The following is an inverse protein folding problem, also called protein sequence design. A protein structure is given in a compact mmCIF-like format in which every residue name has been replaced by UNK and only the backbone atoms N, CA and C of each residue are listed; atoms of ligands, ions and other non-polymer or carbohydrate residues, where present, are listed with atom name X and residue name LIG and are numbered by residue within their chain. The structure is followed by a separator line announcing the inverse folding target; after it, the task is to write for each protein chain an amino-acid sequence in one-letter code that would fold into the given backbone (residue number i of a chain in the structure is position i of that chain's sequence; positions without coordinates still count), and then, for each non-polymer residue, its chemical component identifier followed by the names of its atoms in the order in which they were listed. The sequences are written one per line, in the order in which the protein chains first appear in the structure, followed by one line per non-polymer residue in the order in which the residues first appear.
data_IF_896693327590
#
_entry.id   IF_896693327590
#
_cell.length_a   1.000
_cell.length_b   1.000
_cell.length_c   1.000
_cell.angle_alpha   90.00
_cell.angle_beta   90.00
_cell.angle_gamma   90.00
#
_symmetry.space_group_name_H-M   'P 1'
#
loop_
_entity.id
_entity.type
_entity.pdbx_description
1 polymer ?
#
# COMPACT_ATOMS: atom_id res chain seq x y z
N UNK A 1 -25.96 15.65 -11.14
CA UNK A 1 -25.67 14.43 -11.96
C UNK A 1 -24.45 14.14 -11.65
N UNK A 2 -23.79 13.09 -11.75
CA UNK A 2 -22.29 12.51 -10.82
C UNK A 2 -21.94 12.13 -12.21
N UNK A 3 -20.49 13.01 -12.71
CA UNK A 3 -20.09 13.47 -13.67
C UNK A 3 -18.49 13.28 -13.70
N UNK A 4 -17.89 13.18 -12.27
CA UNK A 4 -16.60 12.82 -12.09
C UNK A 4 -15.99 12.04 -11.85
N UNK A 5 -14.36 11.35 -12.11
CA UNK A 5 -14.29 10.55 -11.39
C UNK A 5 -12.66 11.17 -10.62
N UNK A 6 -12.23 10.35 -9.51
CA UNK A 6 -11.15 10.42 -9.21
C UNK A 6 -10.21 9.08 -9.22
N UNK A 7 -9.24 9.34 -9.64
CA UNK A 7 -7.65 8.55 -9.69
C UNK A 7 -7.06 8.71 -8.38
N UNK A 8 -6.17 7.44 -7.73
CA UNK A 8 -5.66 7.96 -6.23
C UNK A 8 -4.64 6.73 -6.38
N UNK A 9 -3.31 7.57 -6.56
CA UNK A 9 -2.56 6.84 -6.62
C UNK A 9 -1.38 6.70 -5.41
N UNK A 10 -1.16 6.12 -4.44
CA UNK A 10 -0.52 5.85 -3.60
C UNK A 10 1.15 5.11 -3.46
N UNK A 11 1.42 5.66 -4.40
CA UNK A 11 3.22 5.28 -4.21
C UNK A 11 4.39 5.28 -3.51
N UNK A 12 5.69 4.76 -3.91
CA UNK A 12 6.13 4.66 -2.98
C UNK A 12 6.68 5.71 -2.19
N UNK A 13 6.96 6.49 -2.32
CA UNK A 13 7.67 8.05 -1.61
C UNK A 13 6.43 9.54 -1.81
N UNK A 14 5.20 9.06 -2.66
CA UNK A 14 4.22 10.10 -2.97
C UNK A 14 2.98 9.70 -2.93
N UNK A 15 2.04 10.23 -2.59
CA UNK A 15 0.32 9.71 -2.74
C UNK A 15 0.04 10.75 -3.62
N UNK A 16 -1.07 10.77 -4.77
CA UNK A 16 -1.20 11.43 -5.46
C UNK A 16 -3.12 11.67 -6.00
N UNK A 17 -3.52 12.37 -6.22
CA UNK A 17 -4.80 12.20 -6.56
C UNK A 17 -5.10 13.38 -8.03
N UNK A 18 -5.82 12.23 -8.91
CA UNK A 18 -6.31 13.36 -10.25
C UNK A 18 -7.94 13.19 -10.25
N UNK A 19 -8.41 14.44 -11.19
CA UNK A 19 -10.09 14.05 -11.12
C UNK A 19 -10.32 13.99 -12.18
N UNK A 20 -10.93 13.34 -13.23
CA UNK A 20 -11.23 13.56 -14.64
C UNK A 20 -12.96 13.46 -14.65
N UNK A 21 -12.89 14.11 -15.96
CA UNK A 21 -14.36 13.85 -16.47
C UNK A 21 -14.94 12.61 -17.10
N UNK A 22 -16.11 12.45 -17.60
CA UNK A 22 -16.58 11.18 -18.22
C UNK A 22 -16.09 11.15 -19.38
N UNK A 23 -15.32 12.04 -20.21
CA UNK A 23 -13.91 11.80 -21.07
C UNK A 23 -13.36 11.00 -20.99
N UNK A 24 -13.25 10.86 -19.65
CA UNK A 24 -11.26 10.48 -19.30
C UNK A 24 -10.16 11.35 -19.37
N UNK A 25 -10.64 12.93 -19.67
CA UNK A 25 -9.67 14.11 -19.42
C UNK A 25 -9.39 14.33 -17.79
N UNK A 26 -8.08 14.68 -17.53
CA UNK A 26 -7.73 15.42 -16.48
C UNK A 26 -7.88 16.80 -16.14
N UNK A 27 -8.65 16.75 -15.21
CA UNK A 27 -8.80 18.04 -14.70
C UNK A 27 -8.12 19.13 -14.31
N UNK A 28 -7.97 18.25 -12.81
CA UNK A 28 -6.82 18.67 -12.35
C UNK A 28 -6.04 17.73 -11.15
N UNK A 29 -4.80 17.62 -10.63
CA UNK A 29 -4.52 16.75 -9.76
C UNK A 29 -3.92 17.65 -8.42
N UNK A 30 -3.26 17.06 -7.38
CA UNK A 30 -3.23 17.67 -6.66
C UNK A 30 -1.57 15.70 -6.11
N UNK A 31 -0.52 16.15 -5.29
CA UNK A 31 0.16 15.06 -4.82
C UNK A 31 1.44 16.16 -3.85
N UNK A 32 1.17 15.41 -2.71
CA UNK A 32 2.02 15.26 -1.34
C UNK A 32 3.62 13.85 -1.26
N UNK A 33 4.46 14.97 -0.97
CA UNK A 33 5.45 13.58 -0.52
C UNK A 33 5.11 12.68 1.22
N UNK A 34 5.21 11.15 0.77
CA UNK A 34 4.95 10.85 1.95
C UNK A 34 6.10 9.61 2.25
N UNK A 35 6.89 9.93 3.27
CA UNK A 35 8.24 9.74 3.09
C UNK A 35 8.15 8.30 4.09
N UNK A 36 9.44 7.33 3.41
CA UNK A 36 9.53 6.31 4.06
C UNK A 36 10.05 6.87 5.55
N UNK A 37 10.35 6.01 6.78
CA UNK A 37 11.65 6.16 7.51
C UNK A 37 12.05 4.54 7.66
N UNK A 38 13.53 4.39 7.52
CA UNK A 38 14.27 3.13 8.36
C UNK A 38 14.96 3.05 9.45
N UNK A 39 13.45 2.41 10.40
CA UNK A 39 14.26 2.26 11.72
C UNK A 39 15.41 1.28 12.03
N UNK A 40 15.67 0.62 10.76
CA UNK A 40 16.90 -0.24 10.88
C UNK A 40 17.86 -0.57 9.52
N UNK A 41 18.98 -0.56 9.10
CA UNK A 41 19.23 -1.21 7.63
C UNK A 41 18.55 -1.95 7.14
N UNK A 42 17.60 -2.11 5.95
CA UNK A 42 16.97 -2.56 4.60
C UNK A 42 15.70 -2.77 5.19
N UNK A 43 15.64 -1.94 6.23
CA UNK A 43 13.92 -1.80 6.65
C UNK A 43 13.28 -0.19 6.45
N UNK A 44 12.08 -0.43 5.53
CA UNK A 44 11.21 0.78 4.99
C UNK A 44 9.78 0.65 5.53
N UNK A 45 9.73 1.54 6.63
CA UNK A 45 8.52 1.48 7.05
C UNK A 45 7.61 2.62 6.54
N UNK A 46 6.20 2.26 6.57
CA UNK A 46 5.35 3.61 5.87
C UNK A 46 4.23 4.18 7.27
N UNK A 47 3.95 5.25 7.82
CA UNK A 47 2.45 5.41 8.39
C UNK A 47 2.20 5.61 7.83
N UNK A 48 0.66 4.65 8.00
CA UNK A 48 -0.31 4.03 7.57
C UNK A 48 -1.41 5.36 8.08
N UNK A 49 -1.51 5.81 8.66
CA UNK A 49 -2.50 6.75 9.40
C UNK A 49 -2.11 7.94 8.35
N UNK A 50 -0.64 8.57 8.16
CA UNK A 50 -0.11 9.59 7.31
C UNK A 50 -0.37 9.26 6.07
N UNK A 51 -0.69 8.30 5.44
CA UNK A 51 -1.25 7.23 3.84
C UNK A 51 -2.31 7.78 3.75
N UNK A 52 -3.19 7.17 4.45
CA UNK A 52 -4.82 7.97 4.42
C UNK A 52 -4.92 9.07 4.24
N UNK A 53 -4.66 9.91 5.88
CA UNK A 53 -4.60 11.53 5.39
C UNK A 53 -3.98 12.27 4.29
N UNK A 54 -2.47 11.65 3.50
CA UNK A 54 -2.43 12.21 2.43
C UNK A 54 -3.16 12.06 1.10
N UNK A 55 -3.91 10.79 1.12
CA UNK A 55 -4.95 10.23 0.25
C UNK A 55 -5.77 11.19 0.41
N UNK A 56 -6.29 11.63 1.15
CA UNK A 56 -7.85 12.47 1.49
C UNK A 56 -7.59 13.70 1.05
N UNK A 57 -6.20 14.21 2.05
CA UNK A 57 -5.93 15.96 1.42
C UNK A 57 -5.53 15.81 0.13
N UNK A 58 -5.14 14.97 -0.76
CA UNK A 58 -4.89 14.61 -2.34
C UNK A 58 -6.05 14.97 -2.93
N UNK A 59 -7.13 13.92 -2.37
CA UNK A 59 -8.65 14.49 -3.25
C UNK A 59 -9.21 15.66 -2.68
N UNK A 60 -8.98 16.53 -1.60
CA UNK A 60 -9.72 17.85 -1.59
C UNK A 60 -9.07 18.90 -2.33
N UNK A 61 -7.60 18.65 -2.36
CA UNK A 61 -7.05 19.39 -3.24
C UNK A 61 -7.36 19.54 -4.86
N UNK A 62 -6.99 18.56 -5.34
CA UNK A 62 -7.63 18.18 -6.46
C UNK A 62 -9.02 18.39 -6.96
N UNK A 63 -10.07 18.53 -6.03
CA UNK A 63 -11.57 18.35 -6.16
C UNK A 63 -11.56 20.20 -6.09
N UNK A 64 -10.75 21.06 -5.53
CA UNK A 64 -11.20 21.82 -4.80
C UNK A 64 -10.03 22.48 -6.16
N UNK A 65 -9.38 22.26 -6.76
CA UNK A 65 -8.55 22.80 -8.36
C UNK A 65 -9.30 22.91 -9.55
N UNK A 66 -10.09 21.45 -9.01
CA UNK A 66 -11.23 21.15 -10.58
C UNK A 66 -12.82 21.88 -10.42
N UNK A 67 -12.94 22.96 -9.21
CA UNK A 67 -13.94 23.54 -9.20
C UNK A 67 -15.32 22.48 -8.64
N UNK A 68 -14.93 21.17 -8.56
CA UNK A 68 -16.08 20.04 -8.06
C UNK A 68 -16.40 19.90 -6.93
N UNK A 69 -18.02 19.38 -6.60
CA UNK A 69 -18.67 19.66 -5.61
C UNK A 69 -18.19 17.74 -5.55
N UNK A 70 -18.00 17.44 -3.81
CA UNK A 70 -17.99 15.95 -3.77
C UNK A 70 -19.21 15.18 -3.83
N UNK A 71 -20.33 16.09 -4.39
CA UNK A 71 -22.06 15.41 -4.48
C UNK A 71 -21.94 14.87 -6.26
N UNK A 72 -20.89 15.58 -6.92
CA UNK A 72 -20.48 15.39 -8.13
C UNK A 72 -19.82 14.47 -8.65
N UNK A 73 -19.26 13.30 -7.79
CA UNK A 73 -17.99 12.67 -8.05
C UNK A 73 -19.07 11.05 -8.09
N UNK A 74 -18.83 10.17 -9.12
CA UNK A 74 -19.45 9.32 -9.69
C UNK A 74 -18.67 8.00 -8.94
N UNK A 75 -17.31 8.40 -8.67
CA UNK A 75 -15.94 7.08 -8.24
C UNK A 75 -15.06 7.32 -7.63
N UNK A 76 -14.29 6.83 -7.13
CA UNK A 76 -13.01 7.01 -7.07
C UNK A 76 -12.31 5.42 -6.96
N UNK A 77 -10.90 5.46 -7.73
CA UNK A 77 -10.58 4.49 -7.85
C UNK A 77 -9.02 4.43 -6.91
N UNK A 78 -8.30 3.34 -6.10
CA UNK A 78 -6.79 3.61 -6.31
C UNK A 78 -6.27 2.46 -6.79
N UNK A 79 -5.27 2.95 -7.04
CA UNK A 79 -3.83 2.36 -7.32
C UNK A 79 -2.95 2.59 -6.10
N UNK A 80 -1.45 1.68 -5.95
CA UNK A 80 -0.44 1.68 -5.72
C UNK A 80 0.60 1.08 -5.99
N UNK A 81 2.00 1.33 -4.96
CA UNK A 81 2.79 0.25 -5.46
C UNK A 81 2.77 -1.16 -5.18
N UNK A 82 3.17 -2.27 -6.06
CA UNK A 82 2.57 -3.44 -5.66
C UNK A 82 3.55 -4.22 -4.70
N UNK A 83 3.29 -5.28 -3.72
CA UNK A 83 4.48 -5.70 -2.68
C UNK A 83 3.81 -4.59 -1.24
N UNK A 84 4.83 -5.38 -0.66
CA UNK A 84 5.34 -4.59 0.57
C UNK A 84 3.38 -5.67 1.88
N UNK A 85 3.83 -4.97 2.72
CA UNK A 85 2.47 -5.51 3.71
C UNK A 85 2.03 -4.12 4.87
N UNK A 86 0.43 -4.71 4.70
CA UNK A 86 -0.02 -3.31 5.54
C UNK A 86 -0.97 -4.21 5.91
N UNK A 87 -1.46 -4.12 8.05
CA UNK A 87 -1.43 -5.00 8.85
C UNK A 87 -2.20 -4.53 9.23
N UNK A 88 -3.98 -4.64 9.24
CA UNK A 88 -4.71 -4.32 10.27
C UNK A 88 -4.61 -5.22 11.55
N UNK A 89 -5.24 -4.45 12.69
CA UNK A 89 -5.59 -5.45 13.72
C UNK A 89 -6.96 -5.68 14.00
N UNK A 90 -7.29 -6.63 15.21
CA UNK A 90 -8.29 -6.86 15.32
C UNK A 90 -8.89 -5.89 16.40
N UNK A 91 -7.68 -5.13 16.90
CA UNK A 91 -8.54 -3.66 17.71
C UNK A 91 -8.80 -2.19 16.76
N UNK A 92 -9.46 -2.67 15.64
CA UNK A 92 -9.59 -1.85 14.29
C UNK A 92 -8.25 -0.66 14.25
N UNK A 93 -7.02 -0.82 14.06
CA UNK A 93 -6.07 0.23 14.06
C UNK A 93 -5.06 -0.72 12.80
N UNK A 94 -3.84 -0.05 12.51
CA UNK A 94 -3.05 -0.72 11.80
C UNK A 94 -2.16 -1.53 12.95
N UNK A 95 -1.98 -2.98 13.15
CA UNK A 95 -1.16 -4.00 13.84
C UNK A 95 0.44 -3.41 13.80
N UNK A 96 0.87 -3.13 12.61
CA UNK A 96 2.13 -2.54 12.55
C UNK A 96 2.18 -1.35 11.74
N UNK A 97 3.41 -0.58 11.19
CA UNK A 97 3.59 0.22 10.21
C UNK A 97 3.55 -0.28 9.27
N UNK A 98 2.98 -0.14 7.46
CA UNK A 98 2.90 -0.62 6.84
C UNK A 98 4.46 -0.89 6.54
N UNK A 99 4.50 -1.72 5.61
CA UNK A 99 6.12 -2.00 5.03
C UNK A 99 6.37 -1.77 3.92
N UNK A 100 7.23 -1.28 3.39
CA UNK A 100 6.73 -0.77 1.90
C UNK A 100 7.66 -2.13 1.10
N UNK A 101 7.53 -1.69 -0.23
CA UNK A 101 7.83 -2.96 -1.48
C UNK A 101 9.25 -2.96 -1.71
N UNK A 102 10.37 -1.40 -0.96
CA UNK A 102 12.09 -1.45 -0.83
C UNK A 102 12.21 -2.15 0.11
N UNK A 103 11.74 -2.78 1.29
CA UNK A 103 12.11 -3.58 2.24
C UNK A 103 12.77 -4.89 2.16
N UNK A 104 13.77 -5.22 2.72
CA UNK A 104 14.64 -6.34 2.77
C UNK A 104 14.50 -7.06 4.39
N UNK A 105 13.50 -6.82 5.16
CA UNK A 105 13.37 -7.30 6.78
C UNK A 105 13.05 -9.13 6.32
N UNK A 106 12.74 -9.68 5.24
CA UNK A 106 12.61 -11.04 5.08
C UNK A 106 13.26 -11.67 4.32
N UNK A 107 14.99 -10.70 4.18
CA UNK A 107 15.98 -11.34 3.14
C UNK A 107 15.92 -12.54 3.55
N UNK A 108 16.23 -13.35 4.83
CA UNK A 108 16.74 -14.71 5.50
C UNK A 108 15.24 -15.61 4.87
N UNK A 109 14.17 -14.89 5.28
CA UNK A 109 12.98 -16.05 4.73
C UNK A 109 13.07 -16.45 3.55
N UNK A 110 13.26 -15.41 2.46
CA UNK A 110 13.22 -15.34 1.00
C UNK A 110 14.40 -16.28 0.66
N UNK A 111 15.41 -15.81 0.86
CA UNK A 111 16.69 -17.26 0.32
C UNK A 111 16.39 -18.88 1.23
N UNK A 112 15.99 -18.67 2.63
CA UNK A 112 15.76 -19.82 2.91
C UNK A 112 14.71 -20.43 2.29
N UNK A 113 13.44 -20.31 1.23
CA UNK A 113 12.82 -20.47 0.80
C UNK A 113 13.10 -20.83 -0.86
N UNK A 114 14.30 -20.04 -1.33
CA UNK A 114 14.66 -20.63 -2.29
C UNK A 114 15.70 -22.10 -2.35
N UNK A 115 16.05 -22.33 -1.32
CA UNK A 115 17.09 -23.72 -0.85
C UNK A 115 16.04 -24.84 -0.34
N UNK A 116 15.15 -24.73 0.46
CA UNK A 116 14.26 -25.98 0.97
C UNK A 116 13.10 -26.22 -0.07
N UNK A 117 12.96 -25.34 -1.33
CA UNK A 117 12.42 -26.09 -2.61
C UNK A 117 10.91 -25.38 -2.63
N UNK A 118 10.56 -24.19 -1.39
CA UNK A 118 9.03 -23.71 -1.38
C UNK A 118 9.54 -22.64 -2.45
N UNK A 119 9.82 -22.06 -2.93
CA UNK A 119 10.53 -20.82 -3.71
C UNK A 119 9.71 -21.63 -5.40
N UNK A 120 10.20 -22.76 -5.61
CA UNK A 120 10.20 -23.69 -6.87
C UNK A 120 8.49 -24.20 -7.00
N UNK A 121 7.61 -24.78 -5.51
CA UNK A 121 6.94 -25.40 -5.37
C UNK A 121 6.01 -23.84 -5.40
N UNK A 122 6.16 -23.04 -4.85
CA UNK A 122 5.31 -21.06 -5.36
C UNK A 122 5.17 -20.92 -6.52
N UNK A 123 6.67 -21.06 -7.15
CA UNK A 123 6.37 -20.48 -8.67
C UNK A 123 5.82 -21.62 -9.69
N UNK A 124 5.67 -22.77 -9.47
CA UNK A 124 4.37 -23.59 -10.24
C UNK A 124 3.50 -22.87 -10.70
N UNK A 125 2.66 -22.08 -9.24
CA UNK A 125 1.43 -21.46 -9.17
C UNK A 125 1.18 -20.19 -9.15
N UNK A 126 2.37 -19.00 -8.80
CA UNK A 126 2.30 -18.08 -9.03
C UNK A 126 2.73 -17.20 -10.05
N UNK A 127 4.05 -17.87 -10.59
CA UNK A 127 4.65 -17.86 -12.15
C UNK A 127 5.93 -16.75 -11.92
N UNK A 128 5.83 -16.38 -10.53
CA UNK A 128 6.58 -15.34 -10.02
C UNK A 128 7.63 -15.54 -9.08
N UNK A 129 8.67 -14.95 -8.81
CA UNK A 129 10.45 -15.32 -8.07
C UNK A 129 9.33 -15.36 -6.66
N UNK A 130 9.98 -15.83 -5.72
CA UNK A 130 9.75 -15.11 -3.94
C UNK A 130 10.62 -13.89 -4.06
N UNK A 131 10.34 -13.09 -3.38
CA UNK A 131 10.98 -12.11 -3.01
C UNK A 131 10.58 -11.63 -1.50
N UNK A 132 11.71 -10.90 -0.47
CA UNK A 132 11.85 -10.67 0.63
C UNK A 132 10.51 -9.82 0.94
N UNK A 133 10.14 -8.78 -0.27
CA UNK A 133 9.40 -7.48 0.43
C UNK A 133 8.06 -7.99 -0.56
N UNK A 134 7.64 -9.50 -0.70
CA UNK A 134 6.49 -10.01 -0.84
C UNK A 134 5.65 -10.41 0.59
N UNK A 135 4.48 -9.94 0.15
CA UNK A 135 3.20 -10.47 1.81
C UNK A 135 3.46 -11.94 2.57
N UNK A 136 3.67 -12.57 1.49
CA UNK A 136 4.18 -14.33 1.77
C UNK A 136 5.24 -13.75 2.85
N UNK A 137 6.39 -13.68 2.24
CA UNK A 137 8.01 -13.65 3.36
C UNK A 137 7.77 -12.25 4.49
N UNK A 138 7.15 -11.54 4.08
CA UNK A 138 7.02 -10.59 4.95
C UNK A 138 5.70 -11.26 5.95
N UNK A 139 5.16 -11.61 5.84
CA UNK A 139 4.02 -12.65 6.90
C UNK A 139 4.23 -13.23 7.67
N UNK A 140 5.57 -14.57 7.20
CA UNK A 140 6.51 -15.46 7.76
C UNK A 140 7.56 -14.33 8.92
N UNK A 141 7.84 -13.71 8.07
CA UNK A 141 8.88 -12.60 9.58
C UNK A 141 8.51 -12.04 10.36
N UNK A 142 6.79 -11.74 10.39
CA UNK A 142 6.29 -11.08 10.93
C UNK A 142 6.14 -12.12 12.38
N UNK A 143 5.40 -13.91 11.96
CA UNK A 143 5.03 -14.67 12.94
C UNK A 143 6.20 -15.04 13.43
N UNK A 144 7.51 -15.21 12.77
CA UNK A 144 8.67 -15.78 13.32
C UNK A 144 9.32 -14.20 14.61
N UNK A 145 9.17 -13.13 13.88
CA UNK A 145 9.99 -12.00 14.51
C UNK A 145 8.79 -11.14 15.56
N UNK A 146 8.05 -10.75 15.47
CA UNK A 146 6.67 -10.63 16.31
C UNK A 146 5.23 -11.10 16.26
N UNK A 147 5.48 -12.47 17.00
CA UNK A 147 4.28 -13.48 17.41
C UNK A 147 2.91 -12.60 17.07
N UNK A 148 3.07 -11.33 19.05
CA UNK A 148 2.15 -10.38 19.71
C UNK A 148 1.15 -9.80 17.84
N UNK A 149 1.92 -9.23 17.39
CA UNK A 149 1.43 -8.00 16.46
C UNK A 149 0.84 -9.33 15.20
N UNK A 150 1.54 -10.56 14.91
CA UNK A 150 1.31 -11.31 14.02
C UNK A 150 -0.09 -12.21 14.71
N UNK A 151 -0.77 -12.57 15.61
CA UNK A 151 -1.51 -12.55 16.13
C UNK A 151 -2.67 -11.72 16.27
N UNK A 152 -2.54 -10.58 16.51
CA UNK A 152 -3.31 -9.56 16.30
C UNK A 152 -3.65 -8.82 14.54
N UNK A 153 -3.26 -9.90 13.88
CA UNK A 153 -4.27 -9.37 12.70
C UNK A 153 -5.27 -9.73 12.41
N UNK A 154 -6.04 -9.17 11.72
CA UNK A 154 -7.25 -9.23 10.91
C UNK A 154 -7.47 -8.78 9.26
N UNK A 155 -6.75 -8.40 8.98
CA UNK A 155 -6.52 -8.23 7.78
C UNK A 155 -5.19 -7.72 6.88
N UNK A 156 -5.20 -8.88 5.72
CA UNK A 156 -3.81 -8.15 5.10
C UNK A 156 -4.55 -7.48 4.20
N UNK A 157 -3.62 -6.19 3.62
CA UNK A 157 -3.36 -5.11 2.66
C UNK A 157 -2.43 -5.26 1.46
N UNK A 158 -2.27 -4.98 0.60
CA UNK A 158 -1.13 -3.94 -0.21
C UNK A 158 -2.14 -2.32 -0.16
N UNK A 159 -0.72 -1.54 -0.58
CA UNK A 159 -0.88 -0.12 -0.27
C UNK A 159 -2.30 0.22 -1.16
N UNK A 160 -2.59 -0.32 -2.16
CA UNK A 160 -3.94 0.22 -2.88
C UNK A 160 -5.43 -0.67 -2.03
N UNK A 161 -5.17 -1.14 -1.16
CA UNK A 161 -6.57 -2.09 -0.63
C UNK A 161 -6.61 -1.65 0.65
N UNK A 162 -5.61 -0.57 1.48
CA UNK A 162 -5.60 0.12 2.30
C UNK A 162 -6.44 1.67 2.31
N UNK A 163 -6.17 2.18 1.27
CA UNK A 163 -6.94 3.34 0.54
C UNK A 163 -8.77 3.11 0.34
#
# INVERSE_FOLDING_TARGET
MKRYFIGVDNGGTMTKAAVFDAAGRQLASAGENTPQTCPQPGWCDRDMEELWMAAARCIRKASAAAGISPAEIAGVGCTGHGKGLYLWGRDGRPAAPGVASTDHRAAAVAAHWQTDGTAEKARAYTMQRVLDCQPAALLRWFRDNRPAVYENIRWVFEAKDYL
#
